data_IF_798961069885
#
_entry.id   IF_798961069885
#
_cell.length_a   1.000
_cell.length_b   1.000
_cell.length_c   1.000
_cell.angle_alpha   90.00
_cell.angle_beta   90.00
_cell.angle_gamma   90.00
#
_symmetry.space_group_name_H-M   'P 1'
#
loop_
_entity.id
_entity.type
_entity.pdbx_description
1 polymer ?
#
# COMPACT_ATOMS: atom_id res chain seq x y z
N UNK A 1 11.51 -30.00 -0.15
CA UNK A 1 10.12 -28.84 -0.93
C UNK A 1 9.57 -29.27 -2.17
N UNK A 2 10.49 -30.38 -2.59
CA UNK A 2 9.81 -30.34 -4.04
C UNK A 2 8.70 -32.25 -3.56
N UNK A 3 8.71 -32.58 -2.74
CA UNK A 3 7.94 -33.46 -2.33
C UNK A 3 6.62 -33.37 -1.54
N UNK A 4 6.19 -31.83 -1.42
CA UNK A 4 5.20 -31.69 -0.50
C UNK A 4 3.58 -32.45 -0.71
N UNK A 5 3.78 -32.95 -2.11
CA UNK A 5 2.63 -33.78 -2.63
C UNK A 5 2.51 -34.72 -2.83
N UNK A 6 3.89 -35.59 -2.41
CA UNK A 6 4.04 -37.16 -2.21
C UNK A 6 4.02 -37.46 -1.20
N UNK A 7 4.34 -36.54 0.16
CA UNK A 7 3.92 -36.80 1.90
C UNK A 7 2.14 -37.01 2.27
N UNK A 8 2.16 -38.25 2.65
CA UNK A 8 0.26 -38.20 3.08
C UNK A 8 0.21 -37.41 3.72
N UNK A 9 -1.04 -37.44 4.29
CA UNK A 9 -1.54 -36.52 4.99
C UNK A 9 -1.58 -36.69 6.20
N UNK A 10 -1.62 -38.11 7.01
CA UNK A 10 -1.18 -38.44 8.00
C UNK A 10 0.18 -38.12 8.54
N UNK A 11 1.33 -38.62 7.51
CA UNK A 11 2.69 -38.26 7.71
C UNK A 11 2.76 -36.14 7.57
N UNK A 12 2.17 -35.60 6.99
CA UNK A 12 1.88 -34.00 7.59
C UNK A 12 1.44 -33.94 8.72
N UNK A 13 0.06 -34.02 9.11
CA UNK A 13 -0.57 -33.83 10.59
C UNK A 13 0.35 -34.75 11.73
N UNK A 14 0.95 -36.19 11.38
CA UNK A 14 1.46 -36.23 12.57
C UNK A 14 2.77 -36.22 13.14
N UNK A 15 3.59 -36.03 12.37
CA UNK A 15 4.98 -35.49 12.81
C UNK A 15 6.05 -34.67 12.62
N UNK A 16 6.31 -33.98 11.63
CA UNK A 16 6.96 -33.56 11.20
C UNK A 16 7.02 -32.27 11.25
N UNK A 17 6.35 -31.17 10.07
CA UNK A 17 5.88 -30.63 9.82
C UNK A 17 5.20 -29.24 10.43
N UNK A 18 3.79 -29.63 11.24
CA UNK A 18 3.45 -28.87 12.29
C UNK A 18 3.89 -28.42 13.26
N UNK A 19 5.06 -29.57 13.90
CA UNK A 19 5.73 -29.92 14.94
C UNK A 19 7.00 -28.80 14.76
N UNK A 20 8.03 -28.53 13.25
CA UNK A 20 8.79 -27.78 12.87
C UNK A 20 8.03 -26.76 13.21
N UNK A 21 6.61 -25.99 12.64
CA UNK A 21 6.00 -24.63 12.64
C UNK A 21 5.89 -24.17 13.68
N UNK A 22 5.39 -25.35 14.89
CA UNK A 22 5.20 -24.98 16.35
C UNK A 22 6.85 -24.34 16.93
N UNK A 23 7.45 -25.46 16.75
CA UNK A 23 8.90 -25.24 17.67
C UNK A 23 9.65 -24.00 16.73
N UNK A 24 9.45 -23.43 15.70
CA UNK A 24 9.86 -22.56 15.15
C UNK A 24 9.27 -21.07 15.57
N UNK A 25 7.87 -21.04 15.76
CA UNK A 25 7.31 -20.31 16.20
C UNK A 25 7.77 -20.15 18.01
N UNK A 26 7.85 -21.14 18.51
CA UNK A 26 7.90 -20.91 20.25
C UNK A 26 9.33 -20.90 20.03
N UNK A 27 10.42 -20.91 19.20
CA UNK A 27 11.82 -20.69 19.57
C UNK A 27 11.65 -19.73 19.41
N UNK A 28 11.13 -18.39 17.98
CA UNK A 28 11.08 -17.55 18.44
C UNK A 28 10.58 -16.22 18.88
N UNK A 29 9.49 -16.50 20.10
CA UNK A 29 8.99 -16.04 20.89
C UNK A 29 9.85 -16.21 22.08
N UNK A 30 10.39 -17.47 22.17
CA UNK A 30 11.60 -17.96 23.59
C UNK A 30 12.74 -17.06 23.65
N UNK A 31 13.03 -17.37 22.36
CA UNK A 31 14.24 -16.54 22.34
C UNK A 31 14.94 -15.47 22.23
N UNK A 32 14.08 -14.55 21.92
CA UNK A 32 14.21 -13.45 21.53
C UNK A 32 15.10 -12.23 22.77
N UNK A 33 16.48 -11.35 21.77
CA UNK A 33 16.35 -10.65 20.70
C UNK A 33 17.53 -11.82 20.00
N UNK A 34 17.33 -12.62 18.16
CA UNK A 34 17.40 -13.48 17.94
C UNK A 34 18.21 -12.58 16.72
N UNK A 35 19.23 -12.91 15.94
CA UNK A 35 20.37 -12.69 14.99
C UNK A 35 19.22 -12.18 13.78
N UNK A 36 19.29 -10.91 12.77
CA UNK A 36 17.89 -10.45 12.13
C UNK A 36 18.20 -11.47 11.14
N UNK A 37 18.85 -11.97 10.53
CA UNK A 37 18.67 -13.21 9.89
C UNK A 37 18.13 -14.83 9.81
N UNK A 38 18.50 -14.97 11.34
CA UNK A 38 17.65 -16.25 11.79
C UNK A 38 16.48 -15.68 11.92
N UNK A 39 16.45 -15.31 12.81
CA UNK A 39 14.80 -14.55 12.60
C UNK A 39 13.84 -14.23 11.18
N UNK A 40 14.72 -13.67 10.33
CA UNK A 40 13.62 -13.41 9.12
C UNK A 40 13.60 -15.09 8.34
N UNK A 41 14.84 -16.12 8.89
CA UNK A 41 14.66 -17.06 7.79
C UNK A 41 13.84 -18.20 8.79
N UNK A 42 13.44 -17.89 9.95
CA UNK A 42 12.41 -18.91 10.98
C UNK A 42 11.18 -18.26 10.28
N UNK A 43 10.78 -17.02 10.08
CA UNK A 43 9.40 -16.44 10.09
C UNK A 43 9.20 -16.59 8.30
N UNK A 44 9.91 -16.86 7.78
CA UNK A 44 9.56 -17.28 6.31
C UNK A 44 9.17 -18.61 6.46
N UNK A 45 10.04 -19.64 7.00
CA UNK A 45 10.02 -20.85 7.27
C UNK A 45 8.30 -21.09 7.92
N UNK A 46 7.75 -20.35 8.86
CA UNK A 46 6.93 -20.24 9.34
C UNK A 46 5.26 -20.05 8.33
N UNK A 47 5.98 -18.95 7.63
CA UNK A 47 4.97 -18.31 6.55
C UNK A 47 4.78 -19.21 5.04
N UNK A 48 5.39 -20.08 5.09
CA UNK A 48 5.34 -20.89 4.11
C UNK A 48 4.79 -22.49 4.37
N UNK A 49 5.11 -22.97 5.52
CA UNK A 49 4.67 -24.04 6.35
C UNK A 49 3.16 -23.90 6.00
N UNK A 50 2.97 -22.81 6.67
CA UNK A 50 1.18 -22.50 6.68
C UNK A 50 0.97 -21.79 5.04
N UNK A 51 1.41 -21.45 3.62
CA UNK A 51 1.19 -21.77 2.71
C UNK A 51 1.30 -22.95 2.02
N UNK A 52 1.85 -24.15 2.42
CA UNK A 52 2.26 -25.14 1.94
C UNK A 52 0.82 -26.08 2.78
N UNK A 53 0.73 -26.22 4.00
CA UNK A 53 -0.59 -26.28 4.70
C UNK A 53 -1.90 -25.83 4.11
N UNK A 54 -2.12 -25.06 3.64
CA UNK A 54 -3.48 -23.85 3.73
C UNK A 54 -4.31 -25.25 3.14
N UNK A 55 -4.77 -26.21 2.81
CA UNK A 55 -6.26 -27.16 2.56
C UNK A 55 -5.80 -28.25 3.30
N UNK A 56 -4.35 -28.79 3.90
CA UNK A 56 -4.43 -29.91 4.90
C UNK A 56 -5.58 -29.67 6.53
N UNK A 57 -6.41 -30.37 6.16
CA UNK A 57 -7.35 -30.49 6.79
C UNK A 57 -7.62 -31.83 8.01
N UNK A 58 -7.95 -31.83 9.51
CA UNK A 58 -7.99 -33.05 10.22
C UNK A 58 -9.08 -33.64 9.49
N UNK A 59 -8.74 -35.25 9.50
CA UNK A 59 -9.53 -36.16 8.63
C UNK A 59 -10.61 -36.39 8.96
N UNK A 60 -11.28 -35.76 10.42
CA UNK A 60 -12.42 -35.60 10.85
C UNK A 60 -13.27 -34.35 11.56
N UNK A 61 -12.36 -33.23 11.29
CA UNK A 61 -12.75 -31.70 11.86
C UNK A 61 -12.59 -30.53 10.51
N UNK A 62 -14.00 -29.33 11.21
CA UNK A 62 -13.49 -28.71 10.46
C UNK A 62 -12.69 -27.73 10.41
N UNK A 63 -11.34 -28.55 11.31
CA UNK A 63 -10.57 -27.25 11.90
C UNK A 63 -9.05 -27.34 10.36
N UNK A 64 -8.51 -26.62 10.37
CA UNK A 64 -7.28 -25.72 9.52
C UNK A 64 -6.21 -25.24 10.30
N UNK A 65 -5.62 -26.77 10.49
CA UNK A 65 -4.56 -25.96 11.46
C UNK A 65 -3.53 -25.39 11.47
N UNK A 66 -3.25 -25.08 10.38
CA UNK A 66 -2.53 -24.00 9.36
C UNK A 66 -2.81 -22.72 8.96
N UNK A 67 -3.98 -22.29 9.47
CA UNK A 67 -4.62 -21.13 9.77
C UNK A 67 -4.92 -20.25 11.04
N UNK A 68 -4.18 -20.69 11.87
CA UNK A 68 -4.44 -20.13 13.30
C UNK A 68 -2.90 -19.40 13.48
N UNK A 69 -2.03 -18.96 12.15
CA UNK A 69 -0.73 -18.66 12.67
C UNK A 69 -1.42 -16.43 12.97
N UNK A 70 -2.49 -16.58 12.41
CA UNK A 70 -3.35 -14.90 12.68
C UNK A 70 -3.41 -15.53 14.53
N UNK A 71 -3.78 -16.71 15.28
CA UNK A 71 -3.89 -16.12 16.23
C UNK A 71 -2.81 -16.32 17.36
N UNK A 72 -1.61 -16.58 16.66
CA UNK A 72 -0.52 -16.70 17.28
C UNK A 72 0.42 -15.67 17.20
N UNK A 73 0.31 -14.43 15.88
CA UNK A 73 0.67 -13.78 16.05
C UNK A 73 -0.08 -12.11 17.02
N UNK A 74 -1.46 -12.64 17.12
CA UNK A 74 -2.27 -11.54 18.23
C UNK A 74 -1.72 -12.12 19.31
N UNK A 75 -1.40 -13.05 19.96
CA UNK A 75 -1.16 -13.61 20.99
C UNK A 75 0.09 -12.47 21.32
N UNK A 76 1.00 -12.73 20.39
CA UNK A 76 2.95 -11.46 20.04
C UNK A 76 2.28 -10.66 20.52
N UNK A 77 1.38 -10.05 19.75
CA UNK A 77 1.24 -8.64 19.70
C UNK A 77 0.31 -8.53 20.89
N UNK A 78 -0.59 -8.42 21.26
CA UNK A 78 -1.03 -8.77 22.84
C UNK A 78 -0.43 -8.85 24.25
N UNK A 79 0.77 -9.55 24.05
CA UNK A 79 1.82 -9.37 25.00
C UNK A 79 2.36 -8.38 25.85
N UNK A 80 2.37 -7.14 24.78
CA UNK A 80 2.77 -6.02 25.53
C UNK A 80 3.91 -5.55 25.45
N UNK A 81 5.07 -6.68 24.82
CA UNK A 81 6.74 -6.28 24.74
C UNK A 81 6.59 -6.10 22.98
N UNK A 82 7.40 -4.75 22.69
CA UNK A 82 8.16 -4.46 21.75
C UNK A 82 8.57 -5.71 20.75
N UNK A 83 9.57 -6.32 20.98
CA UNK A 83 9.91 -7.70 20.21
C UNK A 83 8.47 -8.52 20.21
N UNK A 84 7.59 -8.52 20.62
CA UNK A 84 6.23 -9.20 20.63
C UNK A 84 5.53 -9.18 19.64
N UNK A 85 5.37 -7.47 20.02
CA UNK A 85 4.64 -6.77 18.91
C UNK A 85 5.21 -6.93 17.16
N UNK A 86 6.70 -6.42 17.12
CA UNK A 86 7.26 -6.78 15.79
C UNK A 86 7.23 -7.86 15.47
N UNK A 87 7.60 -8.94 16.15
CA UNK A 87 7.37 -10.42 16.29
C UNK A 87 5.84 -10.97 15.17
N UNK A 88 5.08 -10.29 15.64
CA UNK A 88 3.74 -10.20 15.47
C UNK A 88 3.20 -9.88 14.06
N UNK A 89 3.62 -8.76 13.99
CA UNK A 89 3.62 -7.79 12.88
C UNK A 89 4.27 -8.03 11.70
N UNK A 90 5.41 -8.63 11.71
CA UNK A 90 6.65 -9.45 11.03
C UNK A 90 5.89 -11.00 10.42
N UNK A 91 5.68 -12.15 11.21
CA UNK A 91 5.06 -12.99 11.00
C UNK A 91 3.64 -12.54 9.65
N UNK A 92 2.79 -11.54 9.93
CA UNK A 92 1.64 -10.99 9.33
C UNK A 92 2.21 -10.95 7.74
N UNK A 93 2.85 -10.26 7.77
CA UNK A 93 3.47 -9.04 6.60
C UNK A 93 4.02 -10.34 5.66
N UNK A 94 5.10 -10.64 6.40
CA UNK A 94 5.58 -12.16 5.79
C UNK A 94 4.30 -13.46 5.19
N UNK A 95 3.70 -13.51 5.92
CA UNK A 95 2.21 -14.27 5.67
C UNK A 95 1.42 -13.68 4.13
N UNK A 96 1.27 -12.64 4.33
CA UNK A 96 1.06 -12.19 2.88
C UNK A 96 1.78 -11.83 1.39
N UNK A 97 3.06 -11.65 1.77
CA UNK A 97 3.57 -11.52 1.02
C UNK A 97 4.13 -13.34 0.27
N UNK A 98 4.69 -14.01 1.33
CA UNK A 98 4.33 -15.28 0.77
C UNK A 98 3.51 -15.83 0.13
N UNK A 99 2.22 -15.71 0.77
CA UNK A 99 0.63 -16.11 -0.12
C UNK A 99 0.60 -15.36 -1.62
N UNK A 100 1.12 -14.01 -1.62
CA UNK A 100 1.01 -13.66 -2.74
C UNK A 100 2.27 -13.52 -3.98
N UNK A 101 3.63 -14.35 -3.67
CA UNK A 101 4.28 -14.88 -4.46
C UNK A 101 3.89 -15.88 -4.99
N UNK A 102 3.75 -15.93 -6.79
CA UNK A 102 3.66 -16.43 -7.69
C UNK A 102 4.73 -17.61 -8.31
N UNK A 103 4.62 -18.72 -8.04
CA UNK A 103 5.69 -19.41 -8.32
C UNK A 103 6.04 -19.44 -9.87
N UNK A 104 7.43 -19.89 -10.77
CA UNK A 104 7.67 -20.11 -12.01
C UNK A 104 7.47 -21.05 -11.94
N UNK A 105 6.46 -22.43 -11.69
CA UNK A 105 6.28 -23.32 -11.99
C UNK A 105 5.58 -23.33 -13.26
N UNK A 106 5.68 -24.41 -14.31
CA UNK A 106 4.81 -24.17 -15.81
C UNK A 106 3.44 -25.09 -15.32
N UNK A 107 3.74 -26.07 -14.36
CA UNK A 107 2.59 -26.69 -13.62
C UNK A 107 1.42 -26.19 -13.22
N UNK A 108 0.25 -25.98 -14.84
CA UNK A 108 -0.85 -25.84 -14.59
C UNK A 108 -1.28 -26.02 -13.13
N UNK A 109 -1.50 -27.35 -12.48
CA UNK A 109 -1.44 -27.58 -11.39
C UNK A 109 -1.52 -26.78 -9.97
N UNK A 110 0.06 -26.32 -10.06
CA UNK A 110 0.27 -25.55 -9.01
C UNK A 110 -0.34 -24.37 -9.00
N UNK A 111 -0.29 -23.36 -10.31
CA UNK A 111 -1.20 -22.47 -10.81
C UNK A 111 -2.68 -22.81 -10.21
N UNK A 112 -3.32 -23.56 -10.57
CA UNK A 112 -4.67 -24.02 -9.75
C UNK A 112 -4.87 -23.76 -8.30
N UNK A 113 -3.75 -24.50 -7.77
CA UNK A 113 -3.93 -24.87 -6.08
C UNK A 113 -3.47 -23.58 -5.70
N UNK A 114 -2.40 -22.82 -6.19
CA UNK A 114 -2.11 -21.47 -5.78
C UNK A 114 -3.69 -20.11 -5.75
N UNK A 115 -3.88 -19.93 -6.94
CA UNK A 115 -4.78 -19.27 -7.15
C UNK A 115 -6.36 -19.21 -6.15
N UNK A 116 -6.35 -20.99 -5.94
CA UNK A 116 -7.68 -21.34 -4.86
C UNK A 116 -6.83 -20.90 -3.75
N UNK A 117 -5.61 -21.13 -3.14
CA UNK A 117 -5.24 -20.75 -1.79
C UNK A 117 -5.26 -19.13 -1.49
N UNK A 118 -5.15 -18.34 -2.84
CA UNK A 118 -4.98 -17.00 -2.54
C UNK A 118 -6.33 -16.37 -2.45
N UNK A 119 -7.44 -17.28 -3.38
CA UNK A 119 -8.84 -16.74 -3.20
C UNK A 119 -8.95 -17.19 -1.43
N UNK A 120 -8.94 -18.00 -1.12
CA UNK A 120 -9.47 -18.39 -0.02
C UNK A 120 -8.66 -17.52 1.52
N UNK A 121 -7.47 -17.32 1.14
CA UNK A 121 -6.63 -16.51 1.88
C UNK A 121 -7.44 -14.66 2.14
N UNK A 122 -7.81 -13.90 0.82
CA UNK A 122 -8.16 -12.97 0.51
C UNK A 122 -9.48 -12.85 1.77
N UNK A 123 -10.62 -14.29 1.39
CA UNK A 123 -11.80 -14.25 1.96
C UNK A 123 -11.93 -14.66 3.46
N UNK A 124 -10.95 -15.19 3.98
CA UNK A 124 -10.72 -15.37 5.87
C UNK A 124 -9.68 -14.85 6.71
N UNK A 125 -8.62 -14.79 5.49
CA UNK A 125 -7.50 -13.85 6.83
C UNK A 125 -7.12 -12.51 6.07
N UNK A 126 -7.05 -11.86 4.70
CA UNK A 126 -6.62 -10.85 4.40
C UNK A 126 -7.21 -9.42 5.10
N UNK A 127 -8.56 -9.61 5.34
CA UNK A 127 -9.04 -8.25 5.99
C UNK A 127 -8.76 -8.23 7.28
N UNK A 128 -9.21 -9.34 8.40
CA UNK A 128 -8.64 -9.41 9.70
C UNK A 128 -7.15 -8.88 9.85
N UNK A 129 -6.35 -9.28 8.82
CA UNK A 129 -4.21 -8.66 8.96
C UNK A 129 -5.17 -7.43 8.37
N UNK A 130 -5.60 -7.03 7.70
CA UNK A 130 -5.25 -5.42 7.41
C UNK A 130 -5.98 -5.03 8.53
N UNK A 131 -6.85 -5.22 9.31
CA UNK A 131 -7.40 -4.41 10.77
C UNK A 131 -6.66 -4.58 11.60
N UNK A 132 -5.46 -5.78 11.45
CA UNK A 132 -4.11 -5.77 12.66
C UNK A 132 -3.14 -4.69 12.46
N UNK A 133 -3.03 -4.11 11.05
CA UNK A 133 -2.27 -3.22 10.62
C UNK A 133 -2.54 -1.90 10.81
N UNK A 134 -3.68 -1.64 10.33
CA UNK A 134 -4.75 -0.17 11.17
C UNK A 134 -4.98 -0.36 12.35
N UNK A 135 -4.77 -1.42 13.38
CA UNK A 135 -5.15 -0.67 14.68
C UNK A 135 -3.72 -0.26 15.48
N UNK A 136 -2.27 -0.89 14.90
CA UNK A 136 -0.94 -0.55 15.30
C UNK A 136 -0.99 0.67 14.78
N UNK A 137 -1.04 1.11 13.21
CA UNK A 137 -1.44 2.75 12.89
C UNK A 137 -2.00 3.65 13.58
N UNK A 138 -3.12 3.33 13.94
CA UNK A 138 -3.82 4.72 15.11
C UNK A 138 -3.26 4.39 16.47
N UNK A 139 -3.15 3.83 17.13
CA UNK A 139 -1.90 3.48 17.77
C UNK A 139 -0.74 4.45 17.77
N UNK A 140 -0.01 3.93 16.71
CA UNK A 140 0.88 4.72 16.63
C UNK A 140 0.74 6.85 16.08
N UNK A 141 -0.17 6.36 15.58
CA UNK A 141 -0.58 8.22 15.74
C UNK A 141 -0.98 8.87 17.07
N UNK A 142 -1.66 8.02 17.86
CA UNK A 142 -2.28 8.50 19.18
C UNK A 142 -0.97 9.05 19.83
N UNK A 143 0.15 7.98 19.93
CA UNK A 143 1.46 8.35 20.22
C UNK A 143 2.12 9.33 19.60
N UNK A 144 1.82 9.50 18.42
CA UNK A 144 2.87 11.30 17.90
C UNK A 144 2.34 12.04 18.68
N UNK A 145 0.71 12.05 18.41
CA UNK A 145 -0.11 13.34 19.32
C UNK A 145 0.66 13.48 20.97
N UNK A 146 0.71 12.87 21.35
CA UNK A 146 0.93 12.90 23.12
C UNK A 146 2.65 13.28 22.84
N UNK A 147 3.54 12.74 21.83
CA UNK A 147 4.96 13.04 21.94
C UNK A 147 5.05 14.76 21.45
N UNK A 148 3.66 15.06 20.89
CA UNK A 148 3.88 16.86 20.14
C UNK A 148 3.60 17.46 21.02
N UNK A 149 2.92 16.89 22.32
CA UNK A 149 2.39 17.67 23.41
C UNK A 149 3.29 17.85 24.68
N UNK A 150 4.72 17.36 24.70
CA UNK A 150 4.84 17.14 26.11
C UNK A 150 6.50 17.61 25.32
N UNK A 151 7.01 18.64 26.61
CA UNK A 151 8.22 19.17 26.43
C UNK A 151 9.44 18.33 25.65
N UNK A 152 9.99 19.21 24.58
CA UNK A 152 11.29 18.45 24.14
C UNK A 152 12.48 17.54 24.59
N UNK A 153 12.72 17.99 25.90
CA UNK A 153 13.61 16.86 26.61
C UNK A 153 13.42 15.81 26.98
N UNK A 154 11.73 15.53 26.86
CA UNK A 154 11.52 13.74 27.25
C UNK A 154 12.00 13.07 26.05
N UNK A 155 11.83 13.64 24.99
CA UNK A 155 12.58 13.01 22.98
C UNK A 155 13.51 12.19 23.42
N UNK A 156 14.88 13.08 24.04
CA UNK A 156 16.01 12.13 24.26
C UNK A 156 15.95 10.91 25.76
N UNK A 157 14.92 10.53 26.36
CA UNK A 157 14.85 9.58 27.41
C UNK A 157 14.38 8.16 26.74
N UNK A 158 13.66 8.25 25.89
CA UNK A 158 13.00 6.51 24.67
C UNK A 158 15.02 6.61 24.79
N UNK A 159 15.20 4.87 25.21
CA UNK A 159 16.36 4.34 25.06
C UNK A 159 16.33 4.08 23.44
N UNK A 160 17.78 4.21 23.04
CA UNK A 160 18.25 4.25 21.34
C UNK A 160 17.12 3.06 20.88
N UNK A 161 17.33 2.02 21.93
CA UNK A 161 16.82 0.93 20.97
C UNK A 161 15.30 0.95 21.09
N UNK A 162 14.61 1.34 22.43
CA UNK A 162 13.23 1.37 21.81
C UNK A 162 12.72 2.26 20.60
N UNK A 163 13.22 3.50 20.49
CA UNK A 163 12.89 4.29 19.41
C UNK A 163 13.03 3.24 18.37
N UNK A 164 13.94 2.47 18.26
CA UNK A 164 14.47 1.38 16.54
C UNK A 164 13.42 0.26 16.68
N UNK A 165 13.28 -0.32 17.46
CA UNK A 165 11.36 -1.33 17.58
C UNK A 165 10.36 -0.46 17.73
N UNK A 166 10.00 0.89 17.58
CA UNK A 166 9.11 1.32 17.23
C UNK A 166 9.16 1.28 15.80
N UNK A 167 9.98 2.23 15.57
CA UNK A 167 10.20 2.73 13.75
C UNK A 167 9.79 1.55 13.43
N UNK A 168 10.48 0.50 13.29
CA UNK A 168 10.49 -1.11 13.29
C UNK A 168 9.48 -1.99 12.89
N UNK A 169 8.21 -1.63 14.16
CA UNK A 169 7.00 -2.11 14.25
C UNK A 169 6.12 -1.22 13.17
N UNK A 170 6.41 0.32 13.05
CA UNK A 170 5.60 1.02 12.08
C UNK A 170 6.03 1.19 10.45
N UNK A 171 6.76 0.80 9.96
CA UNK A 171 7.48 0.23 9.38
C UNK A 171 6.78 -0.72 9.06
N UNK A 172 6.78 -1.96 9.26
CA UNK A 172 6.52 -3.09 9.20
C UNK A 172 4.71 -2.94 9.14
N UNK A 173 4.16 -2.29 9.58
CA UNK A 173 2.40 -2.42 9.84
C UNK A 173 2.26 -1.28 8.73
N UNK A 174 2.96 -0.64 7.94
CA UNK A 174 2.59 0.21 6.71
C UNK A 174 2.76 -0.93 5.58
N UNK A 175 4.38 -1.22 5.30
CA UNK A 175 4.38 -2.25 4.64
C UNK A 175 2.79 -3.49 4.68
N UNK A 176 2.28 -3.73 5.77
CA UNK A 176 1.52 -4.56 5.94
C UNK A 176 0.30 -4.21 5.21
N UNK A 177 -0.18 -3.10 5.92
CA UNK A 177 -1.29 -2.05 5.44
C UNK A 177 -0.78 -2.57 4.09
N UNK A 178 0.08 -1.68 3.40
CA UNK A 178 0.36 -1.72 2.03
C UNK A 178 0.02 -3.17 0.94
N UNK A 179 0.41 -3.85 1.78
CA UNK A 179 0.71 -5.29 1.11
C UNK A 179 -0.82 -5.66 0.87
N UNK A 180 -1.61 -5.55 1.83
CA UNK A 180 -2.77 -6.22 2.18
C UNK A 180 -3.93 -5.33 0.76
N UNK A 181 -3.71 -3.42 0.58
CA UNK A 181 -4.19 -3.27 -0.56
C UNK A 181 -3.94 -2.98 -1.60
N UNK A 182 -2.60 -3.86 -1.75
CA UNK A 182 -2.24 -3.98 -3.39
C UNK A 182 -1.47 -5.95 -3.78
N UNK A 183 -2.67 -6.39 -2.41
CA UNK A 183 -3.28 -7.72 -3.32
C UNK A 183 -3.93 -8.32 -4.24
N UNK A 184 -3.46 -9.29 -4.70
CA UNK A 184 -4.16 -9.37 -6.32
C UNK A 184 -5.66 -10.34 -5.56
N UNK A 185 -6.46 -8.87 -5.82
CA UNK A 185 -8.04 -9.66 -5.42
C UNK A 185 -8.59 -10.62 -6.86
N UNK A 186 -8.04 -10.49 -7.53
CA UNK A 186 -8.78 -11.44 -8.98
C UNK A 186 -8.20 -12.53 -9.26
N UNK A 187 -6.84 -12.54 -8.90
CA UNK A 187 -6.11 -13.68 -8.98
C UNK A 187 -5.39 -13.68 -10.50
N UNK A 188 -4.97 -12.80 -10.96
CA UNK A 188 -4.32 -12.65 -11.94
C UNK A 188 -3.16 -12.62 -12.34
N UNK A 189 -2.70 -12.13 -11.47
CA UNK A 189 -0.97 -12.39 -11.50
C UNK A 189 -0.69 -13.86 -11.45
N UNK A 190 -1.41 -15.17 -11.02
CA UNK A 190 -1.03 -16.50 -10.59
C UNK A 190 -0.89 -16.78 -12.25
N UNK A 191 -0.06 -17.32 -13.00
CA UNK A 191 0.57 -17.75 -14.08
C UNK A 191 0.63 -16.48 -15.11
N UNK A 192 0.65 -15.11 -15.00
CA UNK A 192 1.44 -14.40 -16.00
C UNK A 192 3.38 -14.39 -15.97
N UNK A 193 3.57 -14.54 -16.92
CA UNK A 193 5.19 -14.15 -16.81
C UNK A 193 5.52 -13.44 -16.08
N UNK A 194 6.82 -13.49 -15.69
CA UNK A 194 7.29 -12.15 -15.12
C UNK A 194 7.77 -11.36 -16.02
N UNK A 195 7.04 -10.28 -15.91
CA UNK A 195 7.84 -9.21 -16.96
C UNK A 195 6.65 -8.89 -18.22
N UNK A 196 5.12 -8.83 -17.86
CA UNK A 196 4.14 -8.76 -18.33
C UNK A 196 3.64 -7.60 -17.55
N UNK A 197 4.26 -7.13 -16.31
CA UNK A 197 3.23 -6.17 -15.61
C UNK A 197 4.27 -4.89 -15.73
N UNK A 198 5.01 -5.02 -16.30
CA UNK A 198 6.24 -3.89 -17.07
C UNK A 198 5.65 -2.94 -17.95
N UNK A 199 5.15 -3.96 -18.90
CA UNK A 199 4.52 -3.74 -20.40
C UNK A 199 3.08 -2.98 -19.54
N UNK A 200 2.62 -3.21 -18.79
CA UNK A 200 1.01 -3.21 -18.99
C UNK A 200 0.96 -1.63 -18.11
N UNK A 201 2.28 -0.62 -18.51
CA UNK A 201 1.54 1.01 -18.62
C UNK A 201 1.20 1.38 -20.01
N UNK A 202 1.61 0.79 -20.81
CA UNK A 202 1.34 1.06 -22.20
C UNK A 202 0.04 0.22 -22.58
N UNK A 203 -0.74 0.76 -23.12
CA UNK A 203 -2.20 0.63 -23.78
C UNK A 203 -3.05 -0.45 -23.40
N UNK A 204 -4.00 -0.42 -22.49
CA UNK A 204 -5.61 -1.05 -22.53
C UNK A 204 -5.96 -0.92 -21.55
N UNK A 205 -6.89 -0.23 -20.87
CA UNK A 205 -7.66 -0.56 -20.42
C UNK A 205 -8.02 0.18 -18.68
N UNK A 206 -9.07 0.90 -18.36
CA UNK A 206 -9.13 2.09 -17.60
C UNK A 206 -9.44 1.01 -16.17
N UNK A 207 -9.77 -0.07 -16.47
CA UNK A 207 -10.28 -0.89 -15.43
C UNK A 207 -9.40 -1.97 -14.92
N UNK A 208 -8.04 -1.99 -15.60
CA UNK A 208 -6.91 -2.82 -14.89
C UNK A 208 -5.73 -2.20 -14.11
N UNK A 209 -6.38 -0.82 -13.68
CA UNK A 209 -5.63 0.17 -13.17
C UNK A 209 -6.07 -0.10 -11.20
N UNK A 210 -7.21 -0.47 -11.15
CA UNK A 210 -8.66 -0.12 -10.06
C UNK A 210 -8.45 -1.34 -9.28
N UNK A 211 -8.39 -1.08 -7.82
CA UNK A 211 -8.38 -1.93 -6.48
C UNK A 211 -9.69 -2.90 -6.43
N UNK A 212 -10.00 -4.60 -6.55
CA UNK A 212 -11.11 -4.53 -6.90
C UNK A 212 -11.41 -5.23 -5.08
N UNK A 213 -11.30 -4.39 -3.97
CA UNK A 213 -11.62 -5.10 -2.71
C UNK A 213 -13.11 -5.68 -2.74
N UNK A 214 -13.23 -6.58 -1.69
CA UNK A 214 -14.29 -7.47 -1.66
C UNK A 214 -15.19 -6.64 -0.71
N UNK A 215 -16.37 -6.37 -0.71
CA UNK A 215 -17.81 -5.31 -0.30
C UNK A 215 -17.71 -5.99 1.24
N UNK A 216 -17.07 -6.34 2.17
CA UNK A 216 -16.75 -6.70 3.32
C UNK A 216 -15.76 -5.67 3.97
N UNK A 217 -14.67 -5.27 3.54
CA UNK A 217 -13.55 -4.02 3.25
C UNK A 217 -13.82 -2.89 2.84
N UNK A 218 -15.61 -2.28 2.88
CA UNK A 218 -16.61 -1.07 2.41
C UNK A 218 -16.00 -0.21 3.65
N UNK A 219 -16.92 -0.65 4.58
CA UNK A 219 -17.05 0.39 5.79
C UNK A 219 -15.91 0.70 6.47
N UNK A 220 -14.83 0.39 6.70
CA UNK A 220 -12.90 0.39 6.75
C UNK A 220 -13.04 2.07 6.37
N UNK A 221 -13.38 2.22 4.65
CA UNK A 221 -12.78 3.10 4.22
C UNK A 221 -14.00 4.62 3.80
N UNK A 222 -15.51 4.09 4.26
CA UNK A 222 -16.27 5.29 4.48
C UNK A 222 -16.07 5.86 5.89
N UNK A 223 -15.46 5.44 7.18
CA UNK A 223 -14.65 5.82 7.63
C UNK A 223 -13.89 7.04 8.22
N UNK A 224 -14.42 8.25 7.30
CA UNK A 224 -13.44 9.41 7.22
C UNK A 224 -11.95 9.61 7.86
N UNK A 225 -11.89 8.79 8.85
CA UNK A 225 -11.07 8.49 10.06
C UNK A 225 -9.83 7.82 9.31
N UNK A 226 -9.98 6.92 8.66
CA UNK A 226 -8.90 5.84 7.90
C UNK A 226 -8.14 6.88 7.32
N UNK A 227 -8.61 7.36 5.90
CA UNK A 227 -8.14 7.96 5.00
C UNK A 227 -7.29 9.56 5.65
N UNK A 228 -7.59 9.90 6.31
CA UNK A 228 -7.00 11.01 7.16
C UNK A 228 -5.88 10.33 8.51
N UNK A 229 -5.87 9.68 8.76
CA UNK A 229 -4.54 8.74 9.60
C UNK A 229 -3.25 8.51 8.96
N UNK A 230 -3.64 8.31 7.32
CA UNK A 230 -2.14 8.04 6.60
C UNK A 230 -1.82 9.48 6.67
N UNK A 231 -3.15 9.75 6.18
CA UNK A 231 -2.27 11.80 6.00
C UNK A 231 -1.83 12.42 7.24
N UNK A 232 -2.01 11.86 8.31
CA UNK A 232 -1.81 12.42 9.81
C UNK A 232 -0.34 11.63 9.93
N UNK A 233 -0.09 10.25 9.33
CA UNK A 233 0.90 9.63 10.02
C UNK A 233 2.01 10.33 8.64
N UNK A 234 1.64 10.85 7.90
CA UNK A 234 2.35 11.01 6.34
C UNK A 234 3.22 12.37 7.05
N UNK A 235 2.17 13.26 7.89
CA UNK A 235 2.91 14.71 8.29
C UNK A 235 3.83 14.25 9.57
N UNK A 236 3.65 13.39 10.70
CA UNK A 236 4.18 13.25 12.10
C UNK A 236 5.70 12.27 11.74
N UNK A 237 5.81 11.35 10.37
CA UNK A 237 6.27 10.38 10.28
C UNK A 237 7.72 11.02 9.93
N UNK A 238 8.93 10.75 10.23
CA UNK A 238 10.51 10.32 9.01
C UNK A 238 10.36 10.25 7.82
N UNK A 239 11.29 11.12 7.32
CA UNK A 239 11.55 10.62 5.73
C UNK A 239 11.26 9.46 5.64
N UNK A 240 12.03 8.69 5.96
CA UNK A 240 12.16 7.52 5.59
C UNK A 240 11.11 6.24 5.11
N UNK A 241 9.54 7.02 6.23
CA UNK A 241 8.51 6.19 6.28
C UNK A 241 7.54 6.85 5.32
N UNK A 242 7.07 8.25 4.93
CA UNK A 242 6.94 8.45 4.16
C UNK A 242 6.12 8.32 2.67
N UNK A 243 7.34 7.70 1.90
CA UNK A 243 6.81 6.93 0.43
C UNK A 243 5.25 5.95 1.12
N UNK A 244 5.72 4.69 2.18
CA UNK A 244 4.74 4.06 2.75
C UNK A 244 3.64 4.70 2.90
N UNK A 245 3.35 5.96 3.32
CA UNK A 245 1.91 6.27 3.86
C UNK A 245 1.58 6.66 2.46
N UNK A 246 2.17 7.48 1.71
CA UNK A 246 1.96 7.80 0.17
C UNK A 246 1.39 6.66 -0.27
N UNK A 247 2.10 5.26 -0.57
CA UNK A 247 1.55 4.52 -1.19
C UNK A 247 0.38 3.76 -0.96
N UNK A 248 0.25 3.84 0.38
CA UNK A 248 -0.92 3.33 1.15
C UNK A 248 -2.39 4.12 0.26
N UNK A 249 -2.06 5.35 0.21
CA UNK A 249 -3.09 6.55 -0.12
C UNK A 249 -3.30 6.32 -1.76
N UNK A 250 -2.20 5.59 -2.21
CA UNK A 250 -1.73 5.54 -4.21
C UNK A 250 -3.11 4.16 -4.00
N UNK A 251 -3.17 3.40 -3.36
CA UNK A 251 -3.91 2.17 -3.23
C UNK A 251 -5.63 2.55 -3.14
N UNK A 252 -5.49 2.84 -1.67
CA UNK A 252 -7.08 3.81 -1.34
C UNK A 252 -7.61 4.44 -2.60
N UNK A 253 -7.29 5.73 -3.16
CA UNK A 253 -7.23 6.17 -4.07
C UNK A 253 -7.68 5.46 -5.37
N UNK A 254 -7.00 4.01 -5.51
CA UNK A 254 -6.90 3.35 -6.41
C UNK A 254 -8.85 2.31 -6.55
N UNK A 255 -9.46 2.22 -5.71
CA UNK A 255 -10.32 1.62 -4.76
C UNK A 255 -11.21 1.79 -5.65
N UNK A 256 -11.53 0.57 -6.57
CA UNK A 256 -12.31 1.01 -7.53
C UNK A 256 -14.16 1.62 -7.33
N UNK A 257 -14.54 2.57 -8.01
CA UNK A 257 -15.62 3.20 -7.73
C UNK A 257 -16.84 2.76 -7.26
N UNK A 258 -16.83 1.39 -8.40
CA UNK A 258 -18.20 0.78 -7.99
C UNK A 258 -18.43 0.20 -6.46
N UNK A 259 -17.41 0.35 -5.96
CA UNK A 259 -17.80 -0.45 -4.21
C UNK A 259 -18.40 0.60 -3.40
N UNK A 260 -18.72 1.76 -3.69
CA UNK A 260 -19.35 2.92 -2.93
C UNK A 260 -20.38 3.05 -4.10
N UNK A 261 -21.72 3.58 -3.06
CA UNK A 261 -22.94 4.35 -3.99
C UNK A 261 -22.26 5.58 -3.98
N UNK A 262 -22.89 6.64 -4.97
CA UNK A 262 -22.83 8.00 -5.61
C UNK A 262 -22.42 8.78 -4.13
N UNK A 263 -23.17 9.08 -3.07
CA UNK A 263 -22.86 10.16 -2.17
C UNK A 263 -21.48 9.29 -1.23
N UNK A 264 -21.60 8.07 -0.92
CA UNK A 264 -20.59 7.48 -0.04
C UNK A 264 -19.25 7.62 -1.04
N UNK A 265 -18.92 7.69 -2.49
CA UNK A 265 -18.17 8.35 -3.13
C UNK A 265 -17.76 9.40 -3.52
N UNK A 266 -18.55 10.34 -3.19
CA UNK A 266 -18.45 11.39 -2.71
C UNK A 266 -17.84 12.01 -1.60
N UNK A 267 -18.04 11.41 -0.43
CA UNK A 267 -17.50 11.66 0.88
C UNK A 267 -16.24 11.23 0.79
N UNK A 268 -15.93 10.10 0.44
CA UNK A 268 -14.38 9.48 0.27
C UNK A 268 -13.36 9.87 -0.64
N UNK A 269 -13.95 11.04 -1.54
CA UNK A 269 -13.20 11.33 -2.90
C UNK A 269 -12.90 13.25 -1.99
N UNK A 270 -13.75 13.42 -1.36
CA UNK A 270 -13.39 14.76 -0.25
C UNK A 270 -12.61 14.41 0.87
N UNK A 271 -12.51 13.30 1.16
CA UNK A 271 -11.26 12.37 2.03
C UNK A 271 -9.92 12.85 1.09
N UNK A 272 -9.96 11.98 0.36
CA UNK A 272 -8.60 12.25 -0.44
C UNK A 272 -8.15 13.86 -0.96
N UNK A 273 -9.26 14.59 -1.34
CA UNK A 273 -8.55 15.96 -2.08
C UNK A 273 -8.64 16.63 -1.03
N UNK A 274 -9.66 16.81 0.28
CA UNK A 274 -9.02 17.53 1.54
C UNK A 274 -7.17 17.36 1.85
N UNK A 275 -6.97 16.07 2.11
CA UNK A 275 -5.72 15.79 2.31
C UNK A 275 -4.60 15.77 1.48
N UNK A 276 -5.06 15.96 0.33
CA UNK A 276 -4.59 16.14 -0.71
C UNK A 276 -4.16 17.73 -0.84
N UNK A 277 -5.21 17.88 -0.66
CA UNK A 277 -4.69 19.80 -0.54
C UNK A 277 -3.78 20.25 0.79
N UNK A 278 -4.07 19.69 2.01
CA UNK A 278 -3.27 20.01 3.19
C UNK A 278 -1.75 19.61 2.63
N UNK A 279 -1.53 18.56 1.85
CA UNK A 279 0.07 17.95 1.68
C UNK A 279 0.54 19.37 0.76
N UNK A 280 -0.36 19.69 -0.13
CA UNK A 280 0.24 20.75 -1.11
C UNK A 280 0.22 22.01 -0.77
N UNK A 281 -0.50 22.45 0.82
CA UNK A 281 -0.45 23.71 1.27
C UNK A 281 0.35 23.84 2.41
N UNK A 282 0.35 22.63 3.46
CA UNK A 282 0.87 22.89 4.53
C UNK A 282 2.36 22.07 4.79
N UNK A 283 2.47 21.05 3.63
CA UNK A 283 3.47 20.15 4.34
C UNK A 283 4.18 19.86 2.38
N UNK A 284 4.10 20.72 1.86
CA UNK A 284 4.52 20.93 0.40
C UNK A 284 6.38 20.55 0.55
N UNK A 285 7.13 20.97 1.95
CA UNK A 285 8.58 21.10 1.94
C UNK A 285 8.47 19.47 2.43
N UNK A 286 7.87 18.69 3.06
CA UNK A 286 7.68 17.32 3.04
C UNK A 286 8.00 16.22 1.98
N UNK A 287 7.93 17.13 0.85
CA UNK A 287 7.74 16.29 -0.46
C UNK A 287 9.09 17.04 -1.50
N UNK A 288 10.31 17.02 -0.63
CA UNK A 288 11.78 17.34 -1.11
C UNK A 288 12.13 15.74 -1.56
N UNK A 289 11.80 14.50 -0.84
CA UNK A 289 12.60 13.35 -0.66
C UNK A 289 12.25 12.50 -1.95
N UNK A 290 12.92 12.26 -3.05
CA UNK A 290 12.33 11.86 -4.56
C UNK A 290 11.36 10.85 -4.76
N UNK A 291 11.60 9.55 -3.47
CA UNK A 291 10.84 8.68 -3.80
C UNK A 291 9.54 9.33 -3.02
N UNK A 292 9.23 9.90 -1.75
CA UNK A 292 8.26 10.62 -1.47
C UNK A 292 7.55 11.48 -2.40
N UNK A 293 8.00 12.08 -3.02
CA UNK A 293 7.60 13.49 -4.13
C UNK A 293 6.57 12.31 -5.56
N UNK A 294 7.75 11.01 -5.70
CA UNK A 294 7.15 10.46 -6.89
C UNK A 294 5.73 9.62 -6.25
N UNK A 295 5.70 9.23 -5.09
CA UNK A 295 4.71 8.23 -4.70
C UNK A 295 3.35 9.36 -5.01
N UNK A 296 3.83 10.94 -4.07
CA UNK A 296 3.11 12.10 -4.57
C UNK A 296 1.90 12.07 -5.88
N UNK A 297 2.64 12.21 -6.36
CA UNK A 297 2.86 12.41 -8.09
C UNK A 297 1.74 11.52 -8.52
N UNK A 298 2.20 9.93 -8.51
CA UNK A 298 1.50 8.91 -8.47
C UNK A 298 -0.35 9.06 -7.99
N UNK A 299 0.04 9.66 -6.83
CA UNK A 299 -1.55 10.01 -5.88
C UNK A 299 -1.78 10.71 -6.52
N UNK A 300 -1.72 11.35 -6.61
CA UNK A 300 -2.70 12.97 -7.72
C UNK A 300 -2.83 12.01 -8.91
N UNK A 301 -2.75 11.71 -9.63
CA UNK A 301 -2.76 10.81 -11.04
C UNK A 301 -3.91 9.73 -10.33
N UNK A 302 -3.96 9.31 -9.74
CA UNK A 302 -4.92 7.84 -9.12
C UNK A 302 -5.83 8.86 -8.81
N UNK A 303 -6.05 9.78 -7.85
CA UNK A 303 -7.45 10.28 -7.84
C UNK A 303 -8.06 10.90 -9.29
N UNK A 304 -7.72 11.04 -9.90
CA UNK A 304 -7.69 11.88 -11.30
C UNK A 304 -8.31 10.64 -12.24
N UNK A 305 -7.76 9.65 -12.00
CA UNK A 305 -7.64 8.48 -13.32
C UNK A 305 -8.94 7.65 -12.25
N UNK A 306 -9.40 7.73 -11.21
CA UNK A 306 -10.34 6.73 -10.55
C UNK A 306 -11.96 7.42 -10.52
N UNK A 307 -11.74 8.60 -11.08
CA UNK A 307 -13.08 9.65 -10.29
C UNK A 307 -13.09 11.10 -11.31
N UNK A 308 -14.48 11.05 -11.65
CA UNK A 308 -14.87 11.79 -12.82
C UNK A 308 -14.39 13.51 -12.32
N UNK A 309 -14.06 14.39 -13.26
CA UNK A 309 -13.82 15.92 -13.15
C UNK A 309 -15.39 16.17 -12.26
N UNK A 310 -16.34 16.06 -12.58
CA UNK A 310 -17.77 16.29 -12.38
C UNK A 310 -17.76 16.23 -10.80
N UNK A 311 -17.58 14.67 -10.23
CA UNK A 311 -17.34 14.69 -8.89
C UNK A 311 -15.89 15.62 -8.30
N UNK A 312 -14.84 15.94 -9.01
CA UNK A 312 -13.88 16.58 -8.07
C UNK A 312 -14.84 18.21 -8.00
N UNK A 313 -15.13 18.50 -8.94
CA UNK A 313 -15.79 19.78 -8.92
C UNK A 313 -16.91 20.33 -7.73
N UNK A 314 -17.44 18.75 -7.43
CA UNK A 314 -18.13 19.12 -6.29
C UNK A 314 -17.69 19.15 -5.15
N UNK A 315 -16.31 18.97 -4.56
CA UNK A 315 -16.08 19.08 -3.66
C UNK A 315 -15.41 20.24 -3.17
N UNK A 316 -15.54 20.87 -2.24
CA UNK A 316 -15.39 22.51 -1.30
C UNK A 316 -13.65 22.25 -1.31
N UNK A 317 -12.93 23.26 -1.71
CA UNK A 317 -11.81 23.48 -2.41
C UNK A 317 -11.20 23.01 -3.40
N UNK A 318 -12.06 22.15 -4.16
CA UNK A 318 -11.69 22.04 -5.66
C UNK A 318 -11.26 23.27 -6.57
N UNK A 319 -10.89 24.96 -6.61
CA UNK A 319 -10.50 25.61 -7.29
C UNK A 319 -9.21 25.71 -6.71
N UNK A 320 -8.89 25.64 -5.73
CA UNK A 320 -7.81 25.88 -4.73
C UNK A 320 -6.68 24.38 -4.89
N UNK A 321 -7.58 23.39 -5.05
CA UNK A 321 -6.53 22.54 -5.21
C UNK A 321 -6.26 22.46 -6.88
N UNK A 322 -7.13 22.33 -7.45
CA UNK A 322 -6.87 22.21 -8.91
C UNK A 322 -5.39 23.62 -9.30
N UNK A 323 -5.41 24.80 -8.56
CA UNK A 323 -4.41 25.93 -8.80
C UNK A 323 -3.58 25.08 -8.33
N UNK A 324 -3.16 24.46 -6.86
CA UNK A 324 -2.07 24.52 -6.31
C UNK A 324 -1.33 22.92 -7.06
N UNK A 325 -2.28 22.25 -7.41
CA UNK A 325 -1.66 21.11 -8.44
C UNK A 325 -0.88 21.41 -9.48
N UNK A 326 -1.50 22.90 -10.42
CA UNK A 326 -0.94 22.95 -11.09
C UNK A 326 0.47 23.37 -11.27
N UNK A 327 0.57 24.97 -9.83
CA UNK A 327 1.58 25.45 -9.46
C UNK A 327 2.66 23.94 -9.08
N UNK A 328 2.18 23.21 -8.42
CA UNK A 328 2.95 21.93 -8.37
C UNK A 328 3.88 21.22 -9.74
N UNK A 329 2.67 21.21 -10.64
CA UNK A 329 3.37 20.16 -12.12
C UNK A 329 4.19 21.52 -12.50
N UNK A 330 3.92 22.76 -13.10
CA UNK A 330 4.76 23.35 -13.72
C UNK A 330 6.33 23.73 -12.35
N UNK A 331 6.42 23.83 -11.48
CA UNK A 331 7.32 23.53 -10.49
C UNK A 331 7.89 22.60 -10.76
N UNK A 332 7.61 21.35 -11.06
CA UNK A 332 7.98 20.27 -11.07
C UNK A 332 8.92 20.04 -12.73
N UNK A 333 7.74 20.49 -13.51
CA UNK A 333 8.87 20.74 -15.02
C UNK A 333 9.94 21.40 -15.17
N UNK A 334 10.10 22.68 -14.22
CA UNK A 334 10.92 23.03 -14.31
C UNK A 334 12.26 22.99 -13.44
N UNK A 335 12.14 21.88 -12.08
CA UNK A 335 13.09 21.86 -11.42
C UNK A 335 13.25 20.49 -11.19
N UNK A 336 12.38 19.26 -11.97
CA UNK A 336 12.98 18.14 -11.37
C UNK A 336 13.21 17.60 -12.89
N UNK A 337 14.66 16.48 -12.37
CA UNK A 337 15.46 15.78 -13.91
C UNK A 337 14.66 13.63 -13.32
N UNK A 338 13.26 13.95 -12.72
CA UNK A 338 12.92 12.71 -12.75
C UNK A 338 11.47 12.35 -13.35
N UNK A 339 12.20 11.99 -15.00
CA UNK A 339 11.16 11.76 -16.09
C UNK A 339 9.74 11.08 -15.62
N UNK A 340 10.29 9.96 -14.39
CA UNK A 340 9.26 8.93 -14.00
C UNK A 340 8.13 9.27 -13.05
N UNK A 341 8.41 10.44 -12.38
CA UNK A 341 7.47 10.84 -11.79
C UNK A 341 6.72 12.38 -12.58
N UNK A 342 7.31 12.99 -13.22
CA UNK A 342 6.24 13.69 -14.89
C UNK A 342 5.36 12.96 -15.26
N UNK A 343 5.63 11.68 -15.38
CA UNK A 343 4.39 10.75 -16.61
C UNK A 343 3.46 11.08 -15.53
N UNK A 344 3.47 10.67 -14.47
CA UNK A 344 1.90 10.29 -13.71
C UNK A 344 1.20 11.81 -13.52
N UNK A 345 1.69 13.10 -13.45
CA UNK A 345 1.57 14.53 -13.74
C UNK A 345 0.66 15.01 -15.07
N UNK A 346 1.75 14.38 -16.11
CA UNK A 346 1.01 14.53 -17.26
C UNK A 346 0.28 13.52 -17.88
N UNK A 347 0.00 12.20 -17.26
CA UNK A 347 -1.64 11.82 -17.92
C UNK A 347 -2.34 12.07 -16.25
N UNK A 348 -2.26 13.02 -15.05
CA UNK A 348 -3.27 13.79 -14.83
C UNK A 348 -3.56 14.39 -15.51
N UNK A 349 -2.67 15.80 -16.20
CA UNK A 349 -3.71 16.81 -17.03
C UNK A 349 -4.03 16.44 -18.26
N UNK A 350 -3.42 15.16 -18.82
CA UNK A 350 -4.09 14.75 -20.05
C UNK A 350 -5.73 14.21 -20.16
N UNK A 351 -5.87 13.41 -19.03
CA UNK A 351 -6.71 13.24 -18.46
C UNK A 351 -7.98 14.23 -17.18
N UNK A 352 -7.41 14.93 -16.88
CA UNK A 352 -8.08 16.00 -16.76
C UNK A 352 -8.99 16.46 -17.94
N UNK A 353 -8.48 17.69 -19.02
CA UNK A 353 -8.72 17.82 -20.48
C UNK A 353 -9.03 16.77 -21.20
N UNK A 354 -8.83 15.61 -21.38
CA UNK A 354 -9.94 14.97 -21.93
C UNK A 354 -11.48 14.68 -21.40
N UNK A 355 -11.68 15.07 -20.19
CA UNK A 355 -12.95 15.13 -19.37
C UNK A 355 -13.57 16.44 -19.63
N UNK A 356 -13.16 17.35 -20.41
CA UNK A 356 -13.91 18.64 -20.39
C UNK A 356 -15.24 18.14 -21.10
N UNK A 357 -15.01 17.65 -22.25
CA UNK A 357 -16.29 17.53 -22.89
C UNK A 357 -16.84 17.05 -22.31
N UNK A 358 -17.21 16.37 -21.34
CA UNK A 358 -17.95 15.22 -20.74
C UNK A 358 -18.93 15.76 -18.90
N UNK A 359 -18.06 17.36 -19.07
CA UNK A 359 -18.15 17.97 -17.81
C UNK A 359 -20.03 18.57 -18.46
N UNK A 360 -21.36 18.51 -17.85
CA UNK A 360 -22.60 18.68 -17.50
C UNK A 360 -22.79 19.88 -17.04
N UNK A 361 -22.02 20.31 -15.98
CA UNK A 361 -22.12 21.62 -15.00
C UNK A 361 -22.28 23.08 -15.51
N UNK A 362 -22.88 24.01 -15.16
CA UNK A 362 -22.42 25.60 -15.47
C UNK A 362 -21.07 26.20 -15.06
N UNK A 363 -20.75 24.92 -13.41
CA UNK A 363 -19.58 25.79 -12.70
C UNK A 363 -18.46 25.57 -13.99
N UNK A 364 -17.54 26.71 -13.39
CA UNK A 364 -16.55 26.86 -14.18
C UNK A 364 -15.35 25.62 -13.61
N UNK A 365 -15.21 24.84 -14.97
CA UNK A 365 -14.09 23.65 -14.09
C UNK A 365 -12.78 24.01 -14.09
N UNK A 366 -12.21 25.01 -14.69
CA UNK A 366 -10.57 25.59 -14.56
C UNK A 366 -9.71 24.92 -15.34
N UNK A 367 -9.99 23.78 -15.91
CA UNK A 367 -8.92 23.24 -16.64
C UNK A 367 -8.17 23.84 -17.70
N UNK A 368 -9.01 24.55 -18.26
CA UNK A 368 -8.72 25.64 -19.32
C UNK A 368 -8.03 26.78 -19.09
N UNK A 369 -7.78 27.09 -17.15
CA UNK A 369 -7.30 27.97 -17.48
C UNK A 369 -5.78 27.72 -17.16
N UNK A 370 -5.63 26.51 -16.41
CA UNK A 370 -4.59 26.26 -16.31
C UNK A 370 -4.11 25.11 -16.94
N UNK A 371 -4.13 24.08 -17.44
CA UNK A 371 -3.83 23.47 -18.25
C UNK A 371 -2.62 24.15 -19.56
N UNK A 372 -3.03 25.28 -20.21
CA UNK A 372 -2.02 25.86 -21.06
C UNK A 372 -1.28 26.38 -20.38
N UNK A 373 -1.13 26.81 -19.38
CA UNK A 373 0.00 27.01 -18.37
C UNK A 373 0.99 25.97 -18.14
N UNK A 374 0.68 24.87 -18.22
CA UNK A 374 1.09 23.32 -17.52
C UNK A 374 1.52 23.17 -19.08
N UNK A 375 1.00 23.22 -19.96
CA UNK A 375 1.48 23.05 -21.22
C UNK A 375 2.23 23.38 -21.94
N UNK A 376 2.41 25.10 -21.70
CA UNK A 376 3.98 26.13 -21.74
C UNK A 376 4.90 25.72 -21.11
N UNK A 377 4.72 25.03 -19.86
CA UNK A 377 6.21 24.82 -18.81
C UNK A 377 7.08 23.37 -19.68
N UNK A 378 5.79 22.79 -20.04
CA UNK A 378 6.20 21.22 -20.63
C UNK A 378 7.15 21.81 -21.86
N UNK A 379 6.28 22.52 -22.75
CA UNK A 379 7.18 23.19 -23.86
C UNK A 379 8.64 23.88 -23.86
N UNK A 380 8.63 24.64 -22.48
CA UNK A 380 9.64 25.15 -22.24
C UNK A 380 10.66 24.33 -22.02
N UNK A 381 10.63 23.48 -21.00
CA UNK A 381 11.39 22.57 -20.18
C UNK A 381 12.28 21.81 -21.74
N UNK A 382 11.28 21.37 -22.16
CA UNK A 382 11.78 20.42 -23.45
C UNK A 382 12.85 21.49 -24.28
N UNK A 383 12.36 22.80 -24.75
CA UNK A 383 13.35 23.57 -25.20
C UNK A 383 14.34 23.66 -24.63
N UNK A 384 14.62 23.97 -23.17
CA UNK A 384 15.52 23.63 -22.70
C UNK A 384 16.35 22.97 -22.71
N UNK A 385 15.96 21.38 -22.92
CA UNK A 385 16.89 20.60 -22.87
C UNK A 385 17.62 20.34 -24.23
N UNK A 386 17.44 20.81 -25.61
CA UNK A 386 17.87 20.49 -26.46
C UNK A 386 19.27 21.22 -26.72
N UNK A 387 20.11 21.84 -25.95
CA UNK A 387 21.40 22.33 -25.69
C UNK A 387 22.30 21.05 -25.26
N UNK A 388 21.53 20.48 -24.67
CA UNK A 388 22.52 19.55 -23.77
C UNK A 388 22.04 17.92 -24.43
N UNK A 389 21.42 18.15 -25.49
CA UNK A 389 21.44 16.83 -26.30
C UNK A 389 22.22 17.03 -27.76
N UNK A 390 22.45 18.33 -28.04
CA UNK A 390 23.47 18.74 -28.76
C UNK A 390 24.89 18.68 -28.62
N UNK A 391 25.02 18.77 -27.20
CA UNK A 391 26.80 18.49 -26.85
C UNK A 391 26.62 17.07 -26.55
N UNK A 392 25.74 16.55 -26.17
CA UNK A 392 26.27 15.00 -26.05
C UNK A 392 26.46 14.11 -27.69
N UNK A 393 25.95 14.60 -28.71
CA UNK A 393 26.01 13.98 -30.31
C UNK A 393 27.35 14.24 -30.55
N UNK A 394 28.51 15.24 -30.24
CA UNK A 394 29.22 15.16 -30.56
C UNK A 394 30.42 15.00 -29.31
#
# INVERSE_FOLDING_TARGET
>A
MQDWNYVSFDDKMLLPTRIIGNFALNYLVSHSPLESFVQQTLVVLVCRLTKLGWFDSVEKGPEWPFRDLMDSANKCIQSGQLSGVLLGVQLMSNLVDEISQTSDSDHTRAVFFLRKMSMSFRDTLLFPIFQLGLNLLQETDQNLKTFNASDPSQILTASFLCVQWQTAIVQHSLRLALSCLSYDFLGTSVGSAPGACDDMISATGDDLMTVQLPTAWRPVFLECSTVQLFFRLFAGLPSQLRPLTISCLVQMASIRRSLFSNAERQSFLTSLMTGALGVLRDHADLLREPLTYHEFCRFLSRIKCNFQLSELMQVDGYADFLRLVAEFTVHSLRNSSNVNSLHYLLVLWQRLVASIPYVRSADPYLVDTYAPQVACAFVQYRLDEVPTYAEQAF
#
